data_IF_097160653516
#
_entry.id   IF_097160653516
#
_cell.length_a   1.000
_cell.length_b   1.000
_cell.length_c   1.000
_cell.angle_alpha   90.00
_cell.angle_beta   90.00
_cell.angle_gamma   90.00
#
_symmetry.space_group_name_H-M   'P 1'
#
loop_
_entity.id
_entity.type
_entity.pdbx_description
1 polymer ?
#
# COMPACT_ATOMS: atom_id res chain seq x y z
N UNK A 1 55.08 27.02 -12.42
CA UNK A 1 54.14 27.94 -13.39
C UNK A 1 52.65 27.94 -13.24
N UNK A 2 52.21 28.94 -13.31
CA UNK A 2 50.56 29.28 -12.99
C UNK A 2 49.41 28.74 -12.08
N UNK A 3 49.98 29.72 -11.75
CA UNK A 3 48.39 29.92 -10.58
C UNK A 3 47.24 30.46 -11.47
N UNK A 4 45.78 30.59 -10.73
CA UNK A 4 45.18 31.56 -11.04
C UNK A 4 44.27 30.99 -10.04
N UNK A 5 43.82 32.70 -8.99
CA UNK A 5 43.52 32.60 -8.36
C UNK A 5 42.33 33.14 -8.63
N UNK A 6 40.86 33.58 -8.39
CA UNK A 6 39.91 34.39 -8.10
C UNK A 6 38.77 34.18 -7.24
N UNK A 7 38.50 35.37 -6.30
CA UNK A 7 38.15 36.01 -5.56
C UNK A 7 36.35 35.73 -5.43
N UNK A 8 35.77 35.56 -4.45
CA UNK A 8 34.51 36.18 -3.91
C UNK A 8 33.97 37.56 -4.04
N UNK A 9 32.69 37.81 -4.14
CA UNK A 9 32.23 39.05 -4.18
C UNK A 9 30.07 38.58 -3.28
N UNK A 10 30.30 39.05 -1.62
CA UNK A 10 29.14 39.43 -1.27
C UNK A 10 28.62 40.69 -1.76
N UNK A 11 27.17 40.96 -1.46
CA UNK A 11 26.74 42.28 -1.21
C UNK A 11 24.95 41.79 -0.58
N UNK A 12 24.61 41.96 0.67
CA UNK A 12 23.63 42.38 1.37
C UNK A 12 22.70 43.83 0.58
N UNK A 13 21.58 43.59 0.84
CA UNK A 13 20.66 44.74 1.24
C UNK A 13 19.05 44.52 0.91
N UNK A 14 18.51 44.69 1.93
CA UNK A 14 17.35 45.13 2.65
C UNK A 14 15.75 45.22 1.56
N UNK A 15 14.98 45.12 2.21
CA UNK A 15 12.88 45.02 1.94
C UNK A 15 12.77 46.85 1.78
N UNK A 16 11.95 47.09 1.09
CA UNK A 16 10.56 47.97 1.76
C UNK A 16 8.86 47.54 1.76
N UNK A 17 8.31 47.59 2.93
CA UNK A 17 7.22 47.87 3.17
C UNK A 17 6.29 48.62 2.61
N UNK A 18 5.13 48.38 1.88
CA UNK A 18 3.55 49.41 2.04
C UNK A 18 2.18 49.27 1.59
N UNK A 19 1.32 48.84 2.29
CA UNK A 19 -0.20 49.23 2.25
C UNK A 19 -1.15 49.19 1.26
N UNK A 20 -2.12 48.65 0.41
CA UNK A 20 -3.32 48.84 0.99
C UNK A 20 -4.24 47.87 0.53
N UNK A 21 -5.15 47.87 0.91
CA UNK A 21 -6.96 47.80 1.32
C UNK A 21 -7.19 47.19 -0.32
N UNK A 22 -8.55 46.09 0.49
CA UNK A 22 -10.18 45.81 -0.28
C UNK A 22 -11.16 46.33 -0.63
N UNK A 23 -11.72 46.05 -1.75
CA UNK A 23 -13.02 45.51 -1.40
C UNK A 23 -13.74 44.43 -2.22
N UNK A 24 -14.24 43.32 -1.77
CA UNK A 24 -15.35 42.56 -2.70
C UNK A 24 -16.23 43.48 -3.67
N UNK A 25 -16.46 42.30 -4.62
CA UNK A 25 -18.18 42.38 -4.41
C UNK A 25 -19.37 41.36 -4.24
N UNK A 26 -19.92 41.61 -3.41
CA UNK A 26 -21.43 40.54 -3.24
C UNK A 26 -21.89 41.00 -4.37
N UNK A 27 -22.54 39.96 -4.91
CA UNK A 27 -24.27 39.90 -5.80
C UNK A 27 -24.87 38.43 -4.75
N UNK A 28 -26.41 39.00 -4.21
CA UNK A 28 -27.66 38.46 -3.82
C UNK A 28 -28.32 38.42 -5.37
N UNK A 29 -29.33 37.84 -6.10
CA UNK A 29 -30.25 36.48 -5.48
C UNK A 29 -30.95 36.52 -6.89
N UNK A 30 -31.45 35.31 -6.82
CA UNK A 30 -32.98 35.00 -6.98
C UNK A 30 -33.02 33.46 -6.39
N UNK A 31 -34.62 32.95 -6.03
CA UNK A 31 -35.13 31.83 -5.38
C UNK A 31 -36.20 32.20 -6.62
N UNK A 32 -35.85 30.84 -6.98
CA UNK A 32 -37.25 30.17 -7.50
C UNK A 32 -37.84 28.51 -6.92
N UNK A 33 -38.72 28.38 -6.23
CA UNK A 33 -39.05 27.39 -5.59
C UNK A 33 -39.21 26.35 -6.46
N UNK A 34 -39.13 24.91 -6.46
CA UNK A 34 -39.94 24.09 -6.89
C UNK A 34 -40.63 22.62 -5.74
N UNK A 35 -41.38 22.87 -5.28
CA UNK A 35 -42.22 21.33 -4.23
C UNK A 35 -42.17 20.74 -5.55
N UNK A 36 -42.23 19.33 -5.36
CA UNK A 36 -42.16 18.19 -4.21
C UNK A 36 -41.51 17.14 -5.17
N UNK A 37 -41.09 16.05 -4.17
CA UNK A 37 -41.29 14.51 -4.02
C UNK A 37 -41.00 14.03 -3.28
N UNK A 38 -41.35 13.06 -1.85
CA UNK A 38 -40.82 12.89 -1.11
C UNK A 38 -39.87 11.52 -0.98
N UNK A 39 -38.51 11.28 -1.06
CA UNK A 39 -37.66 9.85 -1.65
C UNK A 39 -37.79 9.84 0.04
N UNK A 40 -38.68 8.60 -0.05
CA UNK A 40 -38.51 7.93 1.32
C UNK A 40 -37.03 7.69 1.99
N UNK A 41 -36.53 7.71 3.35
CA UNK A 41 -35.80 7.40 3.90
C UNK A 41 -35.58 6.02 4.14
N UNK A 42 -35.12 5.24 3.03
CA UNK A 42 -35.09 3.61 3.84
C UNK A 42 -33.48 3.67 4.18
N UNK A 43 -34.01 3.67 5.92
CA UNK A 43 -32.77 3.74 6.80
C UNK A 43 -32.82 2.20 6.92
N UNK A 44 -32.17 1.34 5.98
CA UNK A 44 -31.50 -0.36 6.19
C UNK A 44 -30.27 0.00 6.79
N UNK A 45 -30.13 0.11 7.64
CA UNK A 45 -29.26 -0.31 8.89
C UNK A 45 -28.65 -2.01 8.15
N UNK A 46 -27.84 -1.87 7.41
CA UNK A 46 -26.66 -3.30 6.70
C UNK A 46 -26.53 -3.77 8.14
N UNK A 47 -26.89 -5.09 8.07
CA UNK A 47 -26.19 -5.72 9.30
C UNK A 47 -24.73 -6.37 8.74
N UNK A 48 -23.92 -6.25 9.42
CA UNK A 48 -22.88 -7.03 8.61
C UNK A 48 -22.17 -8.41 8.35
N UNK A 49 -22.74 -9.02 7.17
CA UNK A 49 -22.91 -9.61 6.33
C UNK A 49 -21.24 -10.29 6.82
N UNK A 50 -21.11 -11.05 8.02
CA UNK A 50 -19.81 -12.21 7.64
C UNK A 50 -19.46 -12.24 6.30
N UNK A 51 -18.46 -11.74 5.66
CA UNK A 51 -17.89 -12.73 4.16
C UNK A 51 -17.73 -13.69 4.56
N UNK A 52 -18.50 -15.03 3.96
CA UNK A 52 -18.05 -16.48 3.76
C UNK A 52 -16.48 -16.09 3.12
N UNK A 53 -15.11 -16.81 3.85
CA UNK A 53 -14.06 -16.88 3.04
C UNK A 53 -14.34 -18.37 2.56
N UNK A 54 -13.90 -19.05 1.56
CA UNK A 54 -14.28 -20.44 0.79
C UNK A 54 -13.04 -20.76 1.24
N UNK A 55 -13.32 -22.22 1.13
CA UNK A 55 -11.45 -23.08 1.52
C UNK A 55 -10.65 -22.91 0.45
N UNK A 56 -9.42 -22.05 0.23
CA UNK A 56 -8.75 -22.14 -0.95
C UNK A 56 -7.69 -23.66 -0.58
N UNK A 57 -7.52 -24.76 -1.70
CA UNK A 57 -6.48 -25.66 -1.43
C UNK A 57 -5.47 -25.34 -2.76
N UNK A 58 -4.01 -25.99 -2.66
CA UNK A 58 -2.59 -25.90 -3.33
C UNK A 58 -2.63 -27.29 -4.19
N UNK A 59 -2.58 -26.50 -5.16
CA UNK A 59 -2.61 -27.77 -6.28
C UNK A 59 -1.08 -28.23 -6.30
N UNK A 60 -0.79 -29.44 -7.55
CA UNK A 60 0.08 -30.34 -7.70
C UNK A 60 1.48 -28.77 -8.10
N UNK A 61 1.04 -28.10 -8.71
CA UNK A 61 2.57 -27.06 -9.12
C UNK A 61 2.59 -26.50 -8.23
N UNK A 62 1.74 -25.93 -7.33
CA UNK A 62 2.24 -25.38 -6.28
C UNK A 62 3.54 -25.95 -5.51
N UNK A 63 3.39 -27.14 -5.32
CA UNK A 63 4.11 -28.36 -4.16
C UNK A 63 5.64 -28.25 -4.90
N UNK A 64 5.59 -28.27 -6.89
CA UNK A 64 6.29 -28.33 -7.46
C UNK A 64 7.17 -27.34 -7.20
N UNK A 65 6.77 -26.10 -7.41
CA UNK A 65 7.28 -25.09 -7.41
C UNK A 65 7.74 -24.63 -6.09
N UNK A 66 9.32 -24.29 -6.15
CA UNK A 66 9.99 -23.59 -4.71
C UNK A 66 11.09 -22.71 -4.83
N UNK A 67 10.40 -21.52 -4.38
CA UNK A 67 11.36 -20.68 -4.51
C UNK A 67 12.12 -20.20 -3.52
N UNK A 68 13.59 -19.97 -3.76
CA UNK A 68 14.32 -19.44 -3.33
C UNK A 68 13.77 -18.61 -1.96
N UNK A 69 14.44 -18.78 -0.39
CA UNK A 69 13.75 -17.54 0.50
C UNK A 69 14.66 -16.94 1.37
N UNK A 70 14.88 -15.87 1.88
CA UNK A 70 15.79 -15.03 2.76
C UNK A 70 14.95 -14.97 3.65
N UNK A 71 15.67 -14.85 4.87
CA UNK A 71 15.39 -13.48 5.99
C UNK A 71 16.37 -12.36 6.67
N UNK A 72 15.55 -11.12 6.12
CA UNK A 72 15.88 -9.87 6.48
C UNK A 72 15.17 -9.27 7.08
N UNK A 73 15.12 -9.47 8.44
CA UNK A 73 14.39 -8.65 9.55
C UNK A 73 14.54 -7.20 9.60
N UNK A 74 13.60 -6.30 9.83
CA UNK A 74 13.21 -5.21 9.51
C UNK A 74 13.62 -4.39 10.81
N UNK A 75 13.99 -3.72 11.54
CA UNK A 75 14.55 -3.04 12.63
C UNK A 75 12.67 -3.21 13.36
N UNK A 76 12.85 -3.53 14.48
CA UNK A 76 11.92 -3.17 15.32
C UNK A 76 10.63 -2.03 15.20
N UNK A 77 11.44 -0.68 15.45
CA UNK A 77 10.86 0.41 15.17
C UNK A 77 10.52 0.82 13.69
N UNK A 78 10.44 0.07 12.80
CA UNK A 78 9.89 -0.09 11.68
C UNK A 78 8.64 -0.98 11.37
N UNK A 79 8.27 -1.33 12.55
CA UNK A 79 6.76 -2.39 12.65
C UNK A 79 5.97 -2.40 13.56
N UNK A 80 4.78 -2.26 13.88
CA UNK A 80 4.14 -2.75 15.26
C UNK A 80 3.11 -4.08 15.58
N UNK A 81 2.31 -3.77 16.54
CA UNK A 81 1.47 -5.02 16.36
C UNK A 81 0.34 -4.33 15.68
N UNK A 82 -0.68 -5.70 15.43
CA UNK A 82 -1.76 -6.14 15.07
C UNK A 82 -2.52 -5.31 16.49
N UNK A 83 -3.40 -4.48 16.29
CA UNK A 83 -4.23 -4.12 17.19
C UNK A 83 -5.99 -4.78 17.07
N UNK A 84 -6.25 -5.46 18.11
CA UNK A 84 -7.74 -6.23 18.44
C UNK A 84 -8.79 -4.96 18.74
N UNK A 85 -8.22 -3.46 18.63
CA UNK A 85 -9.49 -2.43 18.72
C UNK A 85 -8.57 -0.61 18.45
N UNK A 86 -9.59 -0.46 17.84
CA UNK A 86 -8.82 0.99 16.65
C UNK A 86 -8.63 1.88 18.18
N UNK A 87 -8.20 3.05 17.78
CA UNK A 87 -8.15 4.20 18.88
C UNK A 87 -9.30 4.72 19.41
N UNK A 88 -10.26 4.20 19.34
CA UNK A 88 -12.16 4.60 19.52
C UNK A 88 -11.93 3.56 20.34
N UNK A 89 -11.46 2.40 20.31
CA UNK A 89 -11.67 1.02 21.35
C UNK A 89 -12.98 0.33 20.32
N UNK A 90 -13.01 0.33 18.88
CA UNK A 90 -14.20 -0.19 18.49
C UNK A 90 -12.99 -1.37 17.48
N UNK A 91 -13.43 -2.67 17.73
CA UNK A 91 -12.97 -3.94 17.96
C UNK A 91 -12.92 -4.19 16.40
N UNK A 92 -11.42 -4.62 15.67
CA UNK A 92 -11.09 -4.73 14.71
C UNK A 92 -11.35 -6.09 13.55
N UNK A 93 -11.96 -6.44 13.27
CA UNK A 93 -12.55 -7.70 13.02
C UNK A 93 -12.53 -7.64 11.12
N UNK A 94 -11.34 -6.85 10.57
CA UNK A 94 -11.48 -6.86 8.61
C UNK A 94 -11.13 -8.01 8.74
N UNK A 95 -11.52 -8.44 7.44
CA UNK A 95 -10.46 -9.68 6.74
C UNK A 95 -9.72 -9.52 6.20
N UNK A 96 -8.34 -10.61 5.97
CA UNK A 96 -7.01 -10.32 5.90
C UNK A 96 -7.01 -9.54 4.41
N UNK A 97 -6.22 -8.95 3.76
CA UNK A 97 -6.21 -7.97 2.69
C UNK A 97 -4.46 -8.00 2.29
N UNK A 98 -4.18 -8.63 1.26
CA UNK A 98 -3.00 -8.27 0.55
C UNK A 98 -2.79 -7.09 -0.55
N UNK A 99 -1.68 -6.65 0.16
CA UNK A 99 -1.22 -5.17 -0.99
C UNK A 99 -0.55 -5.81 -1.45
N UNK A 100 -0.29 -4.96 -2.79
CA UNK A 100 0.99 -5.31 -3.33
C UNK A 100 2.03 -4.09 -4.06
N UNK A 101 2.92 -3.80 -3.97
CA UNK A 101 3.87 -2.57 -3.75
C UNK A 101 4.92 -2.49 -5.03
N UNK A 102 5.59 -1.54 -4.75
CA UNK A 102 7.17 -1.80 -5.72
C UNK A 102 7.99 -1.33 -4.73
N UNK A 103 8.88 -1.36 -4.80
CA UNK A 103 10.81 -0.64 -4.19
C UNK A 103 10.94 0.66 -4.71
N UNK A 104 10.60 0.93 -6.05
CA UNK A 104 11.40 2.02 -6.82
C UNK A 104 12.77 1.66 -6.52
N UNK A 105 13.37 1.02 -6.08
CA UNK A 105 14.90 1.09 -5.52
C UNK A 105 14.91 -0.98 -6.02
N UNK A 106 16.65 -0.91 -5.52
CA UNK A 106 17.25 -2.24 -5.79
C UNK A 106 16.59 -2.59 -4.43
N UNK A 107 16.79 -4.46 -4.21
CA UNK A 107 15.56 -5.07 -3.19
C UNK A 107 16.99 -4.15 -1.69
N UNK A 108 17.87 -4.73 -2.13
CA UNK A 108 19.28 -4.23 -0.84
C UNK A 108 18.89 -3.15 -0.53
N UNK A 109 18.65 -1.72 -1.39
CA UNK A 109 18.35 -0.42 -0.41
C UNK A 109 16.93 -0.55 0.23
N UNK A 110 16.10 -1.27 0.10
CA UNK A 110 14.69 -1.64 0.64
C UNK A 110 15.26 -2.08 1.97
N UNK A 111 15.57 -3.55 1.88
CA UNK A 111 16.30 -4.33 3.12
C UNK A 111 16.94 -3.07 3.92
N UNK A 112 17.99 -2.56 3.41
CA UNK A 112 19.20 -1.43 4.67
C UNK A 112 17.76 -1.02 5.23
N UNK A 113 17.31 -0.31 4.63
CA UNK A 113 16.35 0.75 4.68
C UNK A 113 15.19 0.70 5.92
N UNK A 114 14.94 -0.59 5.46
CA UNK A 114 14.22 -1.56 6.63
C UNK A 114 14.70 -2.04 7.79
N UNK A 115 15.87 -2.31 7.87
CA UNK A 115 16.78 -2.81 9.36
C UNK A 115 17.48 -1.84 9.88
N UNK A 116 17.35 -0.07 9.37
CA UNK A 116 17.86 1.04 9.33
C UNK A 116 16.69 1.64 10.87
N UNK A 117 17.16 1.48 12.01
CA UNK A 117 16.07 1.91 13.29
C UNK A 117 15.86 3.54 12.65
N UNK A 118 14.43 3.72 12.82
CA UNK A 118 13.42 4.98 12.56
C UNK A 118 12.31 5.45 13.54
N UNK A 119 12.68 6.54 14.08
CA UNK A 119 11.99 6.86 15.56
C UNK A 119 11.14 7.57 14.93
N UNK A 120 11.05 8.19 13.53
CA UNK A 120 10.25 9.28 13.15
C UNK A 120 8.98 8.27 12.26
N UNK A 121 7.69 8.76 13.30
CA UNK A 121 6.73 8.00 12.02
C UNK A 121 6.48 8.38 11.08
N UNK A 122 7.01 9.52 10.46
CA UNK A 122 6.58 9.75 8.78
C UNK A 122 7.84 9.40 8.29
N UNK A 123 8.67 8.24 8.37
CA UNK A 123 10.23 7.91 7.98
C UNK A 123 9.66 6.28 7.95
N UNK A 124 9.40 5.74 9.12
CA UNK A 124 9.13 4.83 9.22
C UNK A 124 8.28 3.93 8.29
N UNK A 125 8.59 2.72 7.60
CA UNK A 125 8.32 1.94 6.38
C UNK A 125 8.70 0.45 6.71
N UNK A 126 8.00 -0.54 6.63
CA UNK A 126 8.26 -1.72 5.71
C UNK A 126 7.28 -2.53 5.00
N UNK A 127 7.74 -3.79 4.22
CA UNK A 127 7.07 -4.72 3.97
C UNK A 127 7.11 -6.05 5.13
N UNK A 128 5.92 -7.16 4.23
CA UNK A 128 5.87 -8.90 5.25
C UNK A 128 7.16 -8.86 4.72
N UNK A 129 7.03 -9.00 3.14
CA UNK A 129 7.57 -9.53 2.01
C UNK A 129 8.14 -8.93 0.92
N UNK A 130 9.24 -9.43 0.29
CA UNK A 130 9.84 -8.51 -0.86
C UNK A 130 10.29 -9.53 -1.94
N UNK A 131 9.77 -9.47 -3.07
CA UNK A 131 10.24 -10.62 -4.18
C UNK A 131 11.42 -9.79 -5.24
N UNK A 132 12.68 -10.71 -4.91
CA UNK A 132 13.69 -9.88 -6.05
C UNK A 132 13.84 -10.24 -7.18
N UNK A 133 14.39 -9.30 -7.95
CA UNK A 133 14.28 -9.74 -9.67
C UNK A 133 14.60 -11.36 -9.90
N UNK A 134 14.76 -11.97 -9.19
CA UNK A 134 15.14 -13.55 -9.63
C UNK A 134 14.29 -14.44 -8.85
N UNK A 135 13.19 -14.00 -8.28
CA UNK A 135 11.84 -14.53 -7.44
C UNK A 135 12.80 -14.82 -6.35
N UNK A 136 13.77 -14.89 -5.72
CA UNK A 136 14.03 -14.88 -4.09
C UNK A 136 12.27 -14.59 -3.05
N UNK A 137 12.56 -14.75 -2.37
CA UNK A 137 10.91 -14.72 -1.25
C UNK A 137 11.58 -14.13 -0.10
N UNK A 138 12.53 -12.94 0.05
CA UNK A 138 12.81 -12.47 1.40
C UNK A 138 11.57 -11.79 2.34
N UNK A 139 11.81 -12.50 3.91
CA UNK A 139 10.64 -12.21 4.75
C UNK A 139 11.22 -11.15 5.51
N UNK A 140 10.45 -9.83 5.52
CA UNK A 140 10.92 -8.74 6.16
C UNK A 140 10.59 -8.68 7.52
N UNK A 141 8.66 -8.62 7.81
CA UNK A 141 8.15 -8.27 8.87
C UNK A 141 7.53 -9.63 9.31
N UNK A 142 7.04 -9.93 10.81
CA UNK A 142 6.37 -11.58 10.49
C UNK A 142 4.92 -11.07 10.24
N UNK A 143 3.99 -12.11 9.53
CA UNK A 143 2.85 -12.02 9.40
C UNK A 143 1.86 -11.43 10.58
N UNK A 144 1.94 -11.80 11.43
CA UNK A 144 1.58 -11.33 12.95
C UNK A 144 1.67 -10.14 13.34
N UNK A 145 2.79 -9.32 12.89
CA UNK A 145 3.33 -8.05 13.41
C UNK A 145 2.24 -7.27 11.99
N UNK A 146 2.03 -5.78 12.24
CA UNK A 146 1.72 -4.60 11.23
C UNK A 146 3.02 -3.92 10.84
N UNK A 147 3.27 -4.30 9.51
CA UNK A 147 3.96 -3.55 8.59
C UNK A 147 3.68 -2.02 8.73
N UNK A 148 4.44 -1.40 8.02
CA UNK A 148 4.28 -0.22 7.97
C UNK A 148 4.23 0.25 6.33
N UNK A 149 3.48 -0.15 5.41
CA UNK A 149 3.60 -0.60 3.85
C UNK A 149 2.55 0.36 3.25
N UNK A 150 1.03 0.93 3.65
CA UNK A 150 0.37 2.05 3.22
C UNK A 150 -0.18 2.87 3.81
N UNK A 151 0.49 4.09 4.59
CA UNK A 151 0.45 5.14 5.15
C UNK A 151 -1.44 5.17 5.23
N UNK A 152 -1.77 6.48 4.47
CA UNK A 152 -3.15 6.97 4.61
C UNK A 152 -3.78 5.84 3.49
N UNK A 153 -4.70 5.10 4.02
CA UNK A 153 -5.12 3.88 3.00
C UNK A 153 -6.34 3.42 3.19
N UNK A 154 -7.21 3.05 2.63
CA UNK A 154 -8.36 2.64 2.57
C UNK A 154 -9.33 1.73 1.57
N UNK A 155 -9.77 0.26 1.71
CA UNK A 155 -9.49 -0.78 0.84
C UNK A 155 -11.28 -0.74 0.48
N UNK A 156 -11.51 0.14 -0.48
CA UNK A 156 -13.22 -0.27 -0.55
C UNK A 156 -13.19 -1.27 -1.48
N UNK A 157 -14.13 -2.74 -0.45
CA UNK A 157 -14.77 -3.93 -0.88
C UNK A 157 -15.75 -3.76 -0.71
N UNK A 158 -16.45 -4.88 -1.61
CA UNK A 158 -17.94 -5.66 -1.55
C UNK A 158 -19.02 -5.60 -0.37
N UNK A 159 -17.80 -5.18 0.76
CA UNK A 159 -18.43 -4.98 2.08
C UNK A 159 -18.68 -3.49 2.53
N UNK A 160 -18.21 -2.42 1.58
CA UNK A 160 -18.02 -1.13 2.14
C UNK A 160 -16.25 -0.99 2.26
N UNK A 161 -16.09 0.26 2.26
CA UNK A 161 -15.01 0.63 2.83
C UNK A 161 -14.17 0.43 4.22
N UNK A 162 -12.75 -0.49 4.17
CA UNK A 162 -12.43 -0.86 5.54
C UNK A 162 -11.38 0.18 5.22
N UNK A 163 -10.66 0.59 7.16
CA UNK A 163 -9.77 1.09 7.15
C UNK A 163 -9.94 0.76 8.64
N UNK A 164 -8.24 1.18 9.51
CA UNK A 164 -8.23 1.03 11.18
C UNK A 164 -7.06 2.20 11.42
N UNK A 165 -7.71 3.22 12.68
CA UNK A 165 -6.89 4.22 12.85
C UNK A 165 -6.71 3.63 14.18
N UNK A 166 -4.82 3.61 13.99
CA UNK A 166 -4.48 2.72 15.27
C UNK A 166 -3.89 3.51 15.68
N UNK A 167 -3.40 5.32 15.59
CA UNK A 167 -2.87 6.03 16.21
C UNK A 167 -3.75 7.44 16.11
N UNK A 168 -4.62 8.44 16.74
CA UNK A 168 -5.37 9.59 16.21
C UNK A 168 -4.56 10.92 15.95
N UNK A 169 -3.20 10.47 15.59
CA UNK A 169 -2.27 11.51 15.55
C UNK A 169 -1.91 11.33 13.77
N UNK A 170 -2.27 10.03 13.27
CA UNK A 170 -2.00 9.62 11.99
C UNK A 170 -3.19 9.36 11.39
N UNK A 171 -3.50 9.54 9.92
CA UNK A 171 -4.44 9.29 9.00
C UNK A 171 -4.58 7.75 9.16
N UNK A 172 -5.75 6.79 8.83
CA UNK A 172 -6.45 5.73 9.38
C UNK A 172 -5.41 5.07 7.71
N UNK A 173 -5.21 3.50 8.00
CA UNK A 173 -4.27 2.77 7.28
C UNK A 173 -5.09 1.13 7.13
N UNK A 174 -5.04 0.64 6.16
CA UNK A 174 -5.29 -0.92 6.11
C UNK A 174 -3.94 -1.87 6.60
N UNK A 175 -2.85 -0.91 7.26
CA UNK A 175 -1.62 -1.69 7.61
C UNK A 175 -2.30 -2.65 8.96
N UNK A 176 -3.07 -2.52 9.63
CA UNK A 176 -3.65 -3.42 10.55
C UNK A 176 -3.85 -4.58 10.67
N UNK A 177 -4.35 -4.90 8.84
CA UNK A 177 -5.03 -6.35 8.42
C UNK A 177 -4.84 -6.50 7.55
N UNK A 178 -3.64 -5.48 6.94
CA UNK A 178 -2.98 -6.64 5.64
C UNK A 178 -2.03 -7.00 5.86
N UNK A 179 -1.46 -7.92 4.54
CA UNK A 179 -0.15 -8.27 4.26
C UNK A 179 0.28 -7.65 3.22
N UNK A 180 1.36 -7.12 3.65
CA UNK A 180 1.96 -6.12 2.27
C UNK A 180 3.25 -7.34 1.22
N UNK A 181 3.29 -7.23 0.12
CA UNK A 181 4.26 -7.74 -0.67
C UNK A 181 4.91 -7.23 -1.65
N UNK A 182 6.10 -6.59 -1.59
CA UNK A 182 6.59 -5.97 -2.65
C UNK A 182 7.41 -6.62 -3.61
N UNK A 183 7.37 -5.76 -4.85
CA UNK A 183 8.43 -6.77 -6.07
C UNK A 183 9.60 -5.21 -6.09
N UNK A 184 10.63 -6.31 -6.18
CA UNK A 184 11.83 -5.11 -6.30
C UNK A 184 11.64 -4.87 -7.86
N UNK A 185 11.85 -3.40 -7.77
CA UNK A 185 11.61 -2.59 -9.01
C UNK A 185 12.51 -3.31 -10.27
N UNK A 186 12.07 -3.51 -11.54
CA UNK A 186 13.18 -4.06 -12.63
C UNK A 186 14.53 -2.42 -12.91
N UNK A 187 15.29 -3.03 -13.08
CA UNK A 187 16.46 -1.86 -13.75
C UNK A 187 15.80 -0.55 -14.53
N UNK A 188 14.74 -0.40 -15.41
CA UNK A 188 14.18 0.61 -16.50
C UNK A 188 13.83 1.44 -15.40
N UNK A 189 12.81 1.15 -14.17
CA UNK A 189 12.02 1.47 -13.33
C UNK A 189 12.51 2.03 -12.17
N UNK A 190 14.00 2.08 -11.50
CA UNK A 190 14.58 2.21 -10.42
C UNK A 190 14.79 3.72 -10.30
N UNK A 191 14.75 4.05 -9.36
CA UNK A 191 15.25 6.13 -9.25
C UNK A 191 14.28 7.16 -10.00
N UNK A 192 13.30 6.54 -10.79
CA UNK A 192 12.39 7.20 -11.92
C UNK A 192 11.13 7.88 -11.25
N UNK A 193 10.21 8.76 -11.80
CA UNK A 193 9.18 9.06 -11.69
C UNK A 193 8.18 8.44 -12.79
N UNK A 194 8.94 7.81 -13.72
CA UNK A 194 8.35 6.90 -14.63
C UNK A 194 6.68 6.48 -14.48
N UNK A 195 5.48 6.65 -15.06
CA UNK A 195 4.66 5.96 -14.75
C UNK A 195 4.81 3.92 -15.17
N UNK A 196 5.60 3.93 -16.07
CA UNK A 196 5.62 2.69 -16.69
C UNK A 196 7.05 2.47 -16.28
N UNK A 197 7.39 1.03 -16.55
CA UNK A 197 8.89 0.82 -16.75
C UNK A 197 8.57 -0.80 -17.71
N UNK A 198 9.43 -2.05 -17.55
CA UNK A 198 9.91 -2.81 -18.41
C UNK A 198 8.95 -4.09 -18.01
N UNK A 199 8.62 -4.37 -16.42
CA UNK A 199 7.48 -5.10 -16.19
C UNK A 199 8.20 -5.93 -14.90
N UNK A 200 7.52 -6.97 -14.42
CA UNK A 200 8.39 -7.97 -13.38
C UNK A 200 8.77 -9.01 -14.20
N UNK A 201 10.11 -9.70 -13.87
CA UNK A 201 10.29 -10.71 -14.42
C UNK A 201 8.98 -12.13 -14.20
N UNK A 202 9.00 -12.94 -14.88
CA UNK A 202 8.45 -14.67 -14.76
C UNK A 202 8.62 -15.36 -13.45
N UNK A 203 10.02 -15.31 -12.68
CA UNK A 203 10.68 -15.74 -11.45
C UNK A 203 9.65 -14.71 -10.15
N UNK A 204 9.25 -13.56 -10.65
CA UNK A 204 8.64 -12.62 -9.67
C UNK A 204 7.05 -12.91 -9.61
N UNK A 205 6.22 -12.89 -10.65
CA UNK A 205 4.96 -13.76 -10.58
C UNK A 205 5.03 -14.82 -10.18
N UNK A 206 5.84 -15.56 -10.30
CA UNK A 206 5.81 -17.17 -9.77
C UNK A 206 5.74 -17.23 -8.22
N UNK A 207 6.97 -16.38 -7.89
CA UNK A 207 7.16 -16.63 -6.32
C UNK A 207 6.13 -15.66 -5.62
N UNK A 208 5.73 -14.70 -6.28
CA UNK A 208 4.43 -14.16 -5.47
C UNK A 208 2.95 -14.85 -5.63
N UNK A 209 2.53 -15.70 -6.69
CA UNK A 209 1.82 -16.49 -6.94
C UNK A 209 2.06 -17.57 -5.98
N UNK A 210 3.08 -18.16 -5.34
CA UNK A 210 3.43 -19.21 -4.52
C UNK A 210 3.40 -18.70 -2.85
N UNK A 211 3.62 -17.80 -2.96
CA UNK A 211 3.31 -16.27 -1.33
C UNK A 211 2.36 -17.19 -0.98
N UNK A 212 1.07 -15.83 -2.17
CA UNK A 212 -0.15 -16.37 -1.70
C UNK A 212 -1.16 -16.93 -1.82
N UNK A 213 -0.63 -18.31 -2.93
CA UNK A 213 -1.27 -19.57 -2.90
C UNK A 213 -1.27 -20.37 -1.37
N UNK A 214 -0.87 -19.91 -0.38
CA UNK A 214 -0.66 -20.45 0.74
C UNK A 214 -1.28 -19.95 1.73
N UNK A 215 -2.40 -18.93 1.43
CA UNK A 215 -3.55 -17.93 1.95
C UNK A 215 -4.65 -18.49 1.98
N UNK A 216 -5.70 -17.71 2.21
CA UNK A 216 -7.49 -18.15 2.15
C UNK A 216 -7.36 -16.90 1.60
N UNK A 217 -6.87 -16.08 1.29
CA UNK A 217 -7.57 -14.51 0.75
C UNK A 217 -7.85 -14.70 -0.85
N UNK A 218 -9.21 -14.03 -0.99
CA UNK A 218 -10.15 -14.35 -2.24
C UNK A 218 -8.72 -13.28 -3.13
N UNK A 219 -9.28 -13.47 -4.37
CA UNK A 219 -8.60 -13.09 -4.99
C UNK A 219 -9.09 -11.03 -5.67
N UNK A 220 -10.53 -10.71 -4.94
CA UNK A 220 -11.29 -9.72 -4.86
C UNK A 220 -10.31 -9.13 -3.67
N UNK A 221 -9.50 -9.22 -2.58
CA UNK A 221 -8.92 -8.82 -1.62
C UNK A 221 -7.34 -9.19 -2.05
N UNK A 222 -6.82 -8.65 -3.15
CA UNK A 222 -5.53 -8.75 -3.43
C UNK A 222 -5.78 -7.22 -4.01
N UNK A 223 -5.13 -6.38 -3.88
CA UNK A 223 -5.18 -4.92 -4.16
C UNK A 223 -3.99 -4.62 -4.50
N UNK A 224 -3.81 -3.12 -5.23
CA UNK A 224 -2.23 -2.76 -5.04
C UNK A 224 -2.31 -1.50 -4.31
N UNK A 225 -0.92 -0.94 -4.09
CA UNK A 225 -1.17 0.39 -2.95
C UNK A 225 -1.71 1.55 -3.47
N UNK A 226 -1.56 1.25 -5.25
CA UNK A 226 -2.40 2.34 -5.48
C UNK A 226 -4.03 2.59 -5.13
N UNK A 227 -4.68 1.60 -5.57
CA UNK A 227 -5.98 1.48 -5.00
C UNK A 227 -6.50 1.48 -3.84
N UNK A 228 -5.78 1.15 -2.66
CA UNK A 228 -5.82 1.60 -1.28
C UNK A 228 -5.42 3.04 -0.64
N UNK A 229 -4.52 3.66 -1.89
CA UNK A 229 -4.30 5.47 -1.52
C UNK A 229 -4.96 6.16 -1.37
N UNK A 230 -5.09 6.96 -0.25
CA UNK A 230 -5.82 8.22 -0.19
C UNK A 230 -5.33 9.52 0.12
N UNK A 231 -3.97 9.26 -0.16
CA UNK A 231 -2.80 10.73 -0.56
C UNK A 231 -3.18 11.10 -1.62
N UNK A 232 -2.55 10.24 -3.21
CA UNK A 232 -3.02 10.95 -4.62
C UNK A 232 -1.56 10.90 -5.00
N UNK A 233 -0.91 9.77 -4.24
CA UNK A 233 0.71 9.79 -4.29
C UNK A 233 1.19 8.88 -5.10
N UNK A 234 0.72 7.18 -4.89
CA UNK A 234 0.96 6.78 -4.70
C UNK A 234 0.32 5.48 -5.69
N UNK A 235 1.10 5.09 -6.97
CA UNK A 235 1.09 4.30 -7.92
C UNK A 235 1.27 3.15 -8.85
N UNK A 236 2.24 2.45 -7.37
CA UNK A 236 2.92 1.23 -7.29
C UNK A 236 1.43 0.17 -7.16
N UNK A 237 2.05 -1.38 -8.02
CA UNK A 237 3.55 -1.58 -8.40
C UNK A 237 2.80 -0.87 -10.16
N UNK A 238 4.06 -0.38 -10.40
CA UNK A 238 4.06 0.42 -11.78
C UNK A 238 3.91 -1.20 -12.80
N UNK A 239 3.13 -1.17 -14.12
CA UNK A 239 3.42 -2.15 -15.16
C UNK A 239 2.77 -3.29 -14.60
N UNK A 240 2.78 -3.94 -13.42
CA UNK A 240 1.96 -5.12 -13.18
C UNK A 240 0.77 -5.88 -13.67
N UNK A 241 0.85 -7.22 -14.12
CA UNK A 241 -0.08 -7.29 -15.04
C UNK A 241 -0.86 -8.40 -14.35
N UNK A 242 -1.77 -8.05 -13.68
CA UNK A 242 -3.25 -8.75 -13.19
C UNK A 242 -3.21 -9.73 -13.48
N UNK A 243 -3.48 -9.62 -14.72
CA UNK A 243 -3.84 -10.77 -15.43
C UNK A 243 -3.06 -11.68 -15.46
N UNK A 244 -1.75 -11.97 -15.79
CA UNK A 244 -0.60 -12.80 -15.68
C UNK A 244 -0.61 -13.48 -14.20
N UNK A 245 -0.57 -12.59 -13.20
CA UNK A 245 -0.50 -12.75 -11.88
C UNK A 245 -1.38 -14.05 -11.42
N UNK A 246 -2.74 -13.45 -11.72
CA UNK A 246 -4.09 -14.45 -11.50
C UNK A 246 -3.97 -15.57 -12.59
N UNK A 247 -3.55 -15.66 -13.45
CA UNK A 247 -3.47 -17.15 -14.32
C UNK A 247 -2.14 -18.36 -13.59
N UNK A 248 -1.52 -17.29 -13.12
CA UNK A 248 -0.35 -18.24 -12.11
C UNK A 248 -0.83 -18.83 -10.69
N UNK A 249 -1.54 -17.89 -10.33
CA UNK A 249 -2.04 -18.05 -9.00
C UNK A 249 -3.08 -18.96 -8.97
N UNK A 250 -4.04 -19.03 -9.77
CA UNK A 250 -4.77 -20.43 -9.94
C UNK A 250 -4.43 -21.55 -10.65
N UNK A 251 -3.39 -21.57 -10.98
CA UNK A 251 -2.58 -22.92 -11.27
C UNK A 251 -2.12 -23.02 -9.78
N UNK A 252 -1.99 -22.64 -9.08
CA UNK A 252 -1.19 -23.00 -7.67
C UNK A 252 -2.33 -23.09 -6.67
N UNK A 253 -3.28 -22.65 -6.70
CA UNK A 253 -4.28 -22.57 -5.98
C UNK A 253 -5.73 -22.89 -6.41
N UNK A 254 -6.90 -23.29 -5.73
CA UNK A 254 -8.25 -23.04 -6.59
C UNK A 254 -9.75 -23.53 -5.21
N UNK A 255 -10.54 -23.30 -5.26
CA UNK A 255 -11.61 -23.28 -4.49
C UNK A 255 -12.26 -24.59 -4.04
N UNK A 256 -12.11 -24.89 -3.07
CA UNK A 256 -12.82 -26.13 -2.63
C UNK A 256 -14.57 -26.16 -3.02
N UNK A 257 -14.99 -26.95 -3.93
CA UNK A 257 -16.51 -27.41 -4.11
C UNK A 257 -16.34 -28.03 -2.78
N UNK A 258 -17.43 -27.31 -1.91
CA UNK A 258 -18.41 -28.05 -0.92
C UNK A 258 -18.94 -29.12 -1.12
N UNK A 259 -19.10 -30.28 -1.77
CA UNK A 259 -20.11 -31.55 -2.07
C UNK A 259 -20.89 -31.86 -1.08
#
# INVERSE_FOLDING_TARGET
MQNLNLNSRQTKIANPQSKTKTPNPKTTLSRQNSLSQPQQKINQKSKPQKARISPIKTTAAFRAYKPRYEIAWANPTNFGERLAKDADGTLVNNLPLIVLHETAAPASSAINFFQTPHDDSNVQASYHTMIKLDGTVVYTVPPEKRAFGAANSVFDGSLGSETVQTNPDLPPSVNNFAYHVSLETPPSGVMNNEPTHTGYTEAQYQSLAWLIAQSNVPDQRITTHRDVDRSGQRIDPRSFDLNKFFNVLHSFRGVVSIN
#
